data_IF_751253093978
#
_entry.id   IF_751253093978
#
_cell.length_a   1.000
_cell.length_b   1.000
_cell.length_c   1.000
_cell.angle_alpha   90.00
_cell.angle_beta   90.00
_cell.angle_gamma   90.00
#
_symmetry.space_group_name_H-M   'P 1'
#
loop_
_entity.id
_entity.type
_entity.pdbx_description
1 polymer ?
#
# COMPACT_ATOMS: atom_id res chain seq x y z
N UNK A 1 -23.05 24.96 0.47
CA UNK A 1 -22.27 23.58 0.30
C UNK A 1 -21.45 23.48 0.83
N UNK A 2 -20.38 24.48 0.64
CA UNK A 2 -18.77 24.21 1.20
C UNK A 2 -18.48 24.74 2.36
N UNK A 3 -19.37 25.49 2.55
CA UNK A 3 -19.59 25.91 4.45
C UNK A 3 -19.66 25.02 5.37
N UNK A 4 -20.51 23.97 4.98
CA UNK A 4 -21.14 22.93 5.88
C UNK A 4 -19.69 22.22 5.66
N UNK A 5 -19.24 21.49 4.87
CA UNK A 5 -17.71 20.80 5.05
C UNK A 5 -16.86 21.33 5.91
N UNK A 6 -16.49 22.83 5.91
CA UNK A 6 -15.60 23.61 6.71
C UNK A 6 -16.24 23.69 7.73
N UNK A 7 -17.15 23.81 8.22
CA UNK A 7 -17.67 23.95 9.69
C UNK A 7 -17.34 22.25 10.24
N UNK A 8 -17.65 21.65 9.50
CA UNK A 8 -17.39 19.88 10.20
C UNK A 8 -15.66 19.50 10.30
N UNK A 9 -15.00 20.16 9.32
CA UNK A 9 -13.34 20.02 9.57
C UNK A 9 -13.07 21.00 10.46
N UNK A 10 -13.58 22.06 10.65
CA UNK A 10 -12.62 23.44 11.52
C UNK A 10 -13.45 22.83 13.21
N UNK A 11 -14.67 22.47 13.43
CA UNK A 11 -14.95 22.31 15.16
C UNK A 11 -14.92 21.49 15.53
N UNK A 12 -14.06 20.27 14.84
CA UNK A 12 -13.49 18.97 15.65
C UNK A 12 -12.68 19.06 16.45
N UNK A 13 -12.76 19.14 17.74
CA UNK A 13 -11.87 19.17 19.18
C UNK A 13 -10.51 17.85 19.03
N UNK A 14 -9.56 18.76 18.97
CA UNK A 14 -8.49 17.91 18.47
C UNK A 14 -8.07 17.27 16.56
N UNK A 15 -9.09 18.24 15.92
CA UNK A 15 -9.11 17.86 14.24
C UNK A 15 -7.08 17.85 13.92
N UNK A 16 -6.54 19.19 14.72
CA UNK A 16 -5.10 19.00 14.22
C UNK A 16 -3.97 17.86 14.40
N UNK A 17 -4.59 17.46 15.39
CA UNK A 17 -3.79 16.04 16.39
C UNK A 17 -4.46 14.85 15.40
N UNK A 18 -5.79 14.56 15.24
CA UNK A 18 -5.81 13.28 14.24
C UNK A 18 -5.33 13.78 12.88
N UNK A 19 -5.46 15.27 12.52
CA UNK A 19 -5.06 14.99 10.43
C UNK A 19 -3.33 14.72 10.98
N UNK A 20 -2.68 15.30 11.81
CA UNK A 20 -1.14 14.69 11.92
C UNK A 20 -0.98 13.30 12.10
N UNK A 21 -1.64 12.51 13.06
CA UNK A 21 -1.57 11.27 13.39
C UNK A 21 -2.14 10.38 11.78
N UNK A 22 -3.30 10.91 11.27
CA UNK A 22 -3.24 10.30 9.99
C UNK A 22 -2.10 10.41 9.08
N UNK A 23 -1.70 11.73 8.83
CA UNK A 23 0.05 11.56 8.03
C UNK A 23 0.97 10.30 8.43
N UNK A 24 0.94 10.89 9.98
CA UNK A 24 1.87 9.78 10.42
C UNK A 24 1.47 8.04 10.21
N UNK A 25 0.95 8.10 10.05
CA UNK A 25 -0.01 6.59 9.80
C UNK A 25 -0.17 5.97 8.32
N UNK A 26 -0.37 7.02 7.65
CA UNK A 26 -0.01 6.86 6.03
C UNK A 26 1.27 6.76 5.55
N UNK A 27 2.31 7.49 6.61
CA UNK A 27 3.93 7.52 5.84
C UNK A 27 4.59 6.10 6.41
N UNK A 28 3.64 5.40 7.86
CA UNK A 28 4.52 4.59 8.49
C UNK A 28 3.92 2.99 7.70
N UNK A 29 2.76 3.07 7.34
CA UNK A 29 2.14 2.23 6.48
C UNK A 29 2.95 1.86 5.05
N UNK A 30 3.05 3.06 4.49
CA UNK A 30 3.61 3.38 3.78
C UNK A 30 5.20 2.60 3.77
N UNK A 31 6.27 2.83 4.53
CA UNK A 31 7.32 2.33 4.94
C UNK A 31 7.28 0.61 5.30
N UNK A 32 5.88 0.22 5.73
CA UNK A 32 5.66 -1.11 6.44
C UNK A 32 5.49 -2.25 4.84
N UNK A 33 5.22 -1.71 3.92
CA UNK A 33 4.52 -1.93 2.66
C UNK A 33 5.89 -2.20 1.81
N UNK A 34 6.89 -0.92 2.09
CA UNK A 34 8.27 -0.94 1.10
C UNK A 34 9.08 -1.98 1.82
N UNK A 35 8.90 -2.44 3.19
CA UNK A 35 9.37 -3.49 4.03
C UNK A 35 8.94 -4.37 3.72
N UNK A 36 7.95 -5.16 3.54
CA UNK A 36 7.31 -6.44 2.96
C UNK A 36 7.62 -6.47 2.14
N UNK A 37 7.29 -5.56 1.29
CA UNK A 37 7.93 -6.27 -0.40
C UNK A 37 9.36 -6.23 -0.58
N UNK A 38 10.46 -5.94 0.08
CA UNK A 38 11.70 -5.99 -0.01
C UNK A 38 11.58 -7.19 0.99
N UNK A 39 11.38 -7.98 1.52
CA UNK A 39 11.61 -8.93 2.62
C UNK A 39 10.47 -10.12 1.70
N UNK A 40 9.99 -9.66 0.69
CA UNK A 40 9.48 -11.19 -0.44
C UNK A 40 10.52 -11.50 -0.61
N UNK A 41 11.12 -12.55 -1.11
CA UNK A 41 12.13 -13.74 -1.61
C UNK A 41 12.12 -12.99 -3.29
N UNK A 42 12.74 -13.17 -3.81
CA UNK A 42 12.81 -13.22 -5.08
C UNK A 42 12.97 -14.35 -5.81
N UNK A 43 12.91 -15.51 -4.82
CA UNK A 43 12.50 -16.52 -5.12
C UNK A 43 11.10 -17.55 -5.46
N UNK A 44 9.94 -16.61 -5.32
CA UNK A 44 8.75 -17.33 -5.81
C UNK A 44 8.64 -17.00 -7.40
N UNK A 45 9.68 -16.82 -8.46
CA UNK A 45 9.62 -16.75 -9.75
C UNK A 45 10.60 -17.90 -10.32
N UNK A 46 11.73 -18.48 -9.70
CA UNK A 46 12.44 -19.39 -9.88
C UNK A 46 12.12 -20.69 -10.60
N UNK A 47 10.91 -21.23 -9.32
CA UNK A 47 10.01 -22.47 -10.16
C UNK A 47 9.33 -22.35 -11.20
N UNK A 48 8.72 -21.02 -11.58
CA UNK A 48 7.87 -20.69 -12.53
C UNK A 48 8.63 -20.42 -14.08
N UNK A 49 10.24 -19.98 -13.49
CA UNK A 49 11.33 -19.50 -15.13
C UNK A 49 11.61 -20.63 -15.04
N UNK A 50 11.98 -21.74 -14.19
CA UNK A 50 12.44 -22.99 -14.86
C UNK A 50 11.28 -23.89 -15.17
N UNK A 51 9.68 -23.58 -15.56
CA UNK A 51 8.37 -24.87 -16.28
C UNK A 51 9.15 -24.42 -17.31
N UNK A 52 9.15 -25.60 -17.91
CA UNK A 52 9.64 -25.38 -19.16
C UNK A 52 8.26 -24.90 -19.81
N UNK A 53 8.78 -23.69 -20.95
CA UNK A 53 7.71 -23.37 -21.91
C UNK A 53 7.23 -24.37 -22.49
N UNK A 54 6.09 -24.58 -22.42
CA UNK A 54 5.07 -25.77 -22.84
C UNK A 54 5.35 -25.76 -24.51
N UNK A 55 6.60 -26.34 -25.00
CA UNK A 55 6.77 -26.55 -26.23
C UNK A 55 7.17 -28.10 -26.46
N UNK A 56 6.25 -28.53 -26.11
CA UNK A 56 5.95 -29.83 -26.86
C UNK A 56 4.24 -30.23 -27.83
N UNK A 57 4.74 -29.98 -28.72
CA UNK A 57 4.05 -30.92 -29.76
C UNK A 57 2.21 -31.02 -29.49
N UNK A 58 1.62 -30.43 -30.50
CA UNK A 58 0.40 -30.63 -31.68
C UNK A 58 1.47 -31.00 -33.00
N UNK A 59 1.61 -32.38 -33.34
CA UNK A 59 1.45 -32.67 -34.65
C UNK A 59 0.36 -32.61 -35.78
#
# INVERSE_FOLDING_TARGET
MLKYFKDTFTNYENADILQTISLLLFVIFFLALMYFIWNRPKDYYKEDSELPLDKDDQK
#
